data_IF_199458755560
#
_entry.id   IF_199458755560
#
_cell.length_a   1.000
_cell.length_b   1.000
_cell.length_c   1.000
_cell.angle_alpha   90.00
_cell.angle_beta   90.00
_cell.angle_gamma   90.00
#
_symmetry.space_group_name_H-M   'P 1'
#
loop_
_entity.id
_entity.type
_entity.pdbx_description
1 polymer ?
#
# COMPACT_ATOMS: atom_id res chain seq x y z
N UNK A 1 -9.51 12.96 -6.65
CA UNK A 1 -8.16 12.88 -7.93
C UNK A 1 -7.89 11.56 -7.17
N UNK A 2 -7.33 10.66 -8.38
CA UNK A 2 -7.19 9.92 -8.10
C UNK A 2 -5.35 9.64 -7.65
N UNK A 3 -4.88 8.63 -6.83
CA UNK A 3 -3.52 8.43 -6.61
C UNK A 3 -3.03 7.75 -7.37
N UNK A 4 -1.85 8.21 -7.38
CA UNK A 4 -1.04 7.22 -8.59
C UNK A 4 0.41 6.76 -7.23
N UNK A 5 0.46 5.70 -8.46
CA UNK A 5 1.37 4.79 -7.21
C UNK A 5 2.99 5.31 -7.43
N UNK A 6 3.87 5.27 -6.34
CA UNK A 6 5.35 5.63 -6.66
C UNK A 6 6.41 4.80 -6.17
N UNK A 7 6.93 3.95 -7.44
CA UNK A 7 7.50 2.78 -7.40
C UNK A 7 8.94 3.10 -6.82
N UNK A 8 9.22 2.81 -6.17
CA UNK A 8 10.59 2.60 -5.61
C UNK A 8 10.08 3.06 -3.82
N UNK A 9 9.40 4.03 -3.73
CA UNK A 9 8.83 4.19 -2.60
C UNK A 9 8.34 3.51 -0.88
N UNK A 10 8.60 3.90 -0.32
CA UNK A 10 7.76 3.02 1.02
C UNK A 10 6.72 3.91 1.24
N UNK A 11 5.92 2.40 1.85
CA UNK A 11 4.36 2.88 2.03
C UNK A 11 4.37 2.52 3.78
N UNK A 12 3.16 3.02 4.61
CA UNK A 12 3.38 2.49 5.83
C UNK A 12 1.64 1.74 5.81
N UNK A 13 1.91 0.63 6.01
CA UNK A 13 0.20 -0.04 6.04
C UNK A 13 -0.18 0.32 7.49
N UNK A 14 -1.68 0.13 7.30
CA UNK A 14 -2.78 0.98 8.76
C UNK A 14 -2.59 0.11 10.02
N UNK A 15 -1.98 -1.28 9.59
CA UNK A 15 -1.89 -2.10 10.70
C UNK A 15 -0.09 -1.82 11.19
N UNK A 16 0.71 -1.26 10.73
CA UNK A 16 2.03 -0.82 10.95
C UNK A 16 3.30 -1.40 10.19
N UNK A 17 2.90 -1.61 9.44
CA UNK A 17 4.35 -2.78 8.63
C UNK A 17 4.16 -1.73 7.48
N UNK A 18 5.69 -1.97 6.79
CA UNK A 18 6.07 -1.15 5.81
C UNK A 18 6.22 -2.35 4.72
N UNK A 19 5.99 -1.48 3.42
CA UNK A 19 5.92 -1.97 2.49
C UNK A 19 6.45 -0.89 1.55
N UNK A 20 7.64 -1.75 0.15
CA UNK A 20 8.21 -0.83 -0.60
C UNK A 20 7.83 -1.22 -2.65
N UNK A 21 7.70 -0.55 -2.66
CA UNK A 21 7.07 -1.09 -4.08
C UNK A 21 8.42 -1.34 -4.77
N UNK A 22 8.08 -2.73 -5.40
CA UNK A 22 9.48 -2.40 -6.64
C UNK A 22 8.65 -2.45 -7.83
N UNK A 23 8.01 -2.63 -7.96
CA UNK A 23 7.22 -2.38 -9.37
C UNK A 23 5.47 -3.02 -9.97
N UNK A 24 5.40 -2.48 -10.58
CA UNK A 24 3.74 -2.97 -11.36
C UNK A 24 3.68 -3.67 -12.56
N UNK A 25 2.77 -4.86 -12.23
CA UNK A 25 2.89 -5.92 -13.53
C UNK A 25 1.69 -6.14 -13.64
N UNK A 26 1.64 -6.32 -14.67
CA UNK A 26 -0.01 -7.45 -15.46
C UNK A 26 0.41 -8.37 -15.22
N UNK A 27 -1.22 -8.96 -13.98
CA UNK A 27 -1.83 -10.46 -14.51
C UNK A 27 -2.30 -10.86 -15.95
N UNK A 28 -1.14 -12.23 -15.94
CA UNK A 28 -1.34 -12.70 -17.55
C UNK A 28 -3.08 -13.36 -17.45
N UNK A 29 -3.73 -13.80 -16.18
CA UNK A 29 -4.85 -14.34 -16.65
C UNK A 29 -5.88 -13.11 -16.90
N UNK A 30 -6.45 -12.12 -16.05
CA UNK A 30 -6.88 -11.20 -15.72
C UNK A 30 -6.78 -10.09 -16.33
N UNK A 31 -5.94 -9.58 -17.04
CA UNK A 31 -5.37 -8.16 -17.04
C UNK A 31 -5.30 -7.04 -16.25
N UNK A 32 -5.27 -7.20 -14.68
CA UNK A 32 -5.36 -6.30 -13.76
C UNK A 32 -3.81 -6.11 -13.62
N UNK A 33 -3.55 -4.65 -13.38
CA UNK A 33 -2.53 -4.43 -12.77
C UNK A 33 -1.87 -4.63 -11.33
N UNK A 34 -1.10 -5.19 -11.19
CA UNK A 34 -0.71 -5.69 -9.54
C UNK A 34 0.61 -4.48 -9.44
N UNK A 35 0.35 -4.52 -7.97
CA UNK A 35 1.64 -3.63 -7.25
C UNK A 35 2.27 -4.80 -6.94
N UNK A 36 3.84 -5.29 -7.09
CA UNK A 36 4.61 -6.05 -6.05
C UNK A 36 5.70 -5.53 -5.64
N UNK A 37 5.07 -5.89 -4.08
CA UNK A 37 5.83 -4.97 -2.95
C UNK A 37 6.25 -5.40 -2.42
N UNK A 38 7.63 -5.19 -1.70
CA UNK A 38 8.19 -6.57 -0.43
C UNK A 38 8.01 -5.87 0.80
N UNK A 39 7.15 -6.50 2.07
CA UNK A 39 7.00 -6.06 3.40
C UNK A 39 7.88 -6.31 4.48
N UNK A 40 8.35 -5.75 5.37
CA UNK A 40 8.63 -5.47 6.56
C UNK A 40 8.52 -5.24 7.81
N UNK A 41 8.78 -5.74 8.85
CA UNK A 41 8.19 -5.48 9.92
C UNK A 41 6.77 -6.14 10.17
N UNK A 42 6.55 -6.09 11.66
CA UNK A 42 5.50 -6.82 12.59
C UNK A 42 5.22 -8.12 11.85
N UNK A 43 5.90 -8.97 11.43
CA UNK A 43 5.89 -9.94 10.77
C UNK A 43 5.02 -10.54 9.48
N UNK A 44 5.14 -9.63 9.07
CA UNK A 44 4.67 -9.05 7.32
C UNK A 44 5.92 -9.41 6.26
N UNK A 45 7.46 -10.03 6.88
CA UNK A 45 8.03 -9.94 5.70
C UNK A 45 7.73 -11.01 4.31
N UNK A 46 8.39 -10.47 3.29
CA UNK A 46 7.86 -11.20 2.20
C UNK A 46 7.49 -10.30 1.10
N UNK A 47 7.57 -10.65 -0.05
CA UNK A 47 6.96 -10.25 -1.54
C UNK A 47 5.70 -10.71 -2.06
N UNK A 48 4.76 -9.65 -1.62
CA UNK A 48 3.36 -9.88 -2.65
C UNK A 48 3.18 -9.01 -3.54
N UNK A 49 1.80 -9.29 -4.03
CA UNK A 49 1.16 -8.74 -5.33
C UNK A 49 -0.27 -8.07 -4.91
N UNK A 50 -0.49 -7.38 -5.20
CA UNK A 50 -2.44 -7.02 -4.80
C UNK A 50 -2.41 -6.35 -6.04
N UNK A 51 -3.59 -6.12 -6.30
CA UNK A 51 -4.46 -5.29 -7.52
C UNK A 51 -4.14 -3.51 -6.95
N UNK A 52 -3.81 -3.08 -7.90
CA UNK A 52 -3.60 -1.65 -7.87
C UNK A 52 -4.71 -0.83 -7.14
N UNK A 53 -5.52 -0.78 -7.45
CA UNK A 53 -6.79 -0.26 -6.96
C UNK A 53 -6.93 -1.06 -5.16
N UNK A 54 -6.42 -1.83 -4.77
CA UNK A 54 -7.12 -2.24 -3.86
C UNK A 54 -5.61 -1.53 -2.62
N UNK A 55 -4.30 -1.56 -3.55
CA UNK A 55 -3.58 -1.19 -2.63
C UNK A 55 -3.49 0.33 -2.38
N UNK A 56 -3.89 1.43 -3.43
CA UNK A 56 -4.35 2.60 -2.75
C UNK A 56 -5.69 3.03 -2.58
N UNK A 57 -6.35 1.70 -2.05
CA UNK A 57 -7.80 1.68 -1.89
C UNK A 57 -7.64 2.76 0.46
N UNK A 58 -8.66 3.11 0.16
CA UNK A 58 -8.71 3.58 1.61
C UNK A 58 -8.84 2.66 2.56
N UNK A 59 -8.67 2.48 4.27
CA UNK A 59 -8.86 1.98 5.19
C UNK A 59 -10.61 1.90 5.26
N UNK A 60 -10.94 0.47 5.70
CA UNK A 60 -12.55 0.67 5.77
C UNK A 60 -12.67 0.80 6.75
N UNK A 61 -12.91 1.62 7.41
CA UNK A 61 -13.49 2.82 8.57
C UNK A 61 -14.35 2.02 9.90
N UNK A 62 -15.57 1.41 8.59
CA UNK A 62 -16.52 0.82 9.37
C UNK A 62 -16.32 -0.57 10.07
N UNK A 63 -15.08 -1.30 9.39
CA UNK A 63 -14.30 -2.54 10.22
C UNK A 63 -13.48 -2.12 11.05
N UNK A 64 -12.73 -1.00 11.06
CA UNK A 64 -11.63 -0.44 11.77
C UNK A 64 -11.73 0.97 11.69
N UNK A 65 -13.03 1.30 12.49
CA UNK A 65 -13.19 2.60 13.37
C UNK A 65 -12.16 3.32 14.40
N UNK A 66 -11.35 2.48 15.18
CA UNK A 66 -10.12 3.07 15.75
C UNK A 66 -9.37 3.92 14.90
N UNK A 67 -8.91 3.15 13.61
CA UNK A 67 -7.54 3.79 12.43
C UNK A 67 -7.69 4.81 12.20
N UNK A 68 -7.04 5.86 12.58
CA UNK A 68 -7.02 6.94 11.83
C UNK A 68 -6.41 7.44 10.72
N UNK A 69 -5.28 6.09 10.22
CA UNK A 69 -4.91 6.24 9.13
C UNK A 69 -5.73 6.31 8.14
N UNK A 70 -6.20 7.35 6.75
CA UNK A 70 -7.19 7.37 5.71
C UNK A 70 -6.48 6.28 4.94
N UNK A 71 -5.40 5.87 3.98
CA UNK A 71 -5.53 5.25 3.16
C UNK A 71 -4.67 3.28 4.24
N UNK A 72 -4.90 2.60 3.18
CA UNK A 72 -4.38 1.20 3.62
C UNK A 72 -3.16 1.26 3.90
N UNK A 73 -2.45 1.77 2.48
CA UNK A 73 -0.93 1.72 2.46
C UNK A 73 -0.82 3.51 2.11
N UNK A 74 -0.41 4.30 2.99
CA UNK A 74 0.15 5.51 2.83
C UNK A 74 1.29 6.11 2.99
N UNK A 75 1.88 6.63 1.68
CA UNK A 75 3.25 6.88 1.30
C UNK A 75 3.74 7.47 2.31
N UNK A 76 5.35 6.78 2.54
CA UNK A 76 6.02 7.63 3.57
C UNK A 76 7.24 8.48 3.02
N UNK A 77 7.87 9.44 3.65
CA UNK A 77 8.92 10.48 3.39
C UNK A 77 9.47 10.68 4.51
N UNK A 78 10.85 9.96 4.99
CA UNK A 78 11.71 10.71 5.90
C UNK A 78 10.69 10.28 6.98
N UNK A 79 10.62 9.05 6.81
CA UNK A 79 9.60 8.80 8.33
C UNK A 79 8.34 9.11 8.45
N UNK A 80 7.76 10.19 7.63
CA UNK A 80 6.64 10.95 7.72
C UNK A 80 5.80 10.19 6.64
N UNK A 81 4.53 10.49 7.04
CA UNK A 81 3.21 9.69 5.96
C UNK A 81 2.94 11.55 5.36
N UNK A 82 2.43 11.09 4.22
CA UNK A 82 2.96 12.52 3.36
C UNK A 82 1.62 12.58 2.20
N UNK A 83 0.67 11.36 2.23
CA UNK A 83 -0.51 11.71 1.34
C UNK A 83 -1.78 11.52 2.35
N UNK A 84 -1.99 11.54 3.42
CA UNK A 84 -2.89 11.38 4.21
C UNK A 84 -3.82 12.79 4.48
N UNK A 85 -3.74 13.47 3.30
CA UNK A 85 -5.26 14.56 3.29
C UNK A 85 -6.54 14.23 2.92
#
# INVERSE_FOLDING_TARGET
MARLISIGNVYQHFKGFKARVLTVAQHTETNEMLVVYECYGQGHDGVYARPIDMFLSEVDHNKYPEVTQKYRFALMRDGVIVDED
#
